data_IF_083099663788
#
_entry.id   IF_083099663788
#
_cell.length_a   1.000
_cell.length_b   1.000
_cell.length_c   1.000
_cell.angle_alpha   90.00
_cell.angle_beta   90.00
_cell.angle_gamma   90.00
#
_symmetry.space_group_name_H-M   'P 1'
#
loop_
_entity.id
_entity.type
_entity.pdbx_description
1 polymer ?
#
# COMPACT_ATOMS: atom_id res chain seq x y z
N UNK A 1 21.53 -6.44 10.41
CA UNK A 1 20.29 -6.02 10.45
C UNK A 1 19.79 -5.35 11.17
N UNK A 2 19.99 -4.15 11.36
CA UNK A 2 18.91 -3.32 12.66
C UNK A 2 17.36 -2.61 11.61
N UNK A 3 16.03 -2.74 12.86
CA UNK A 3 15.00 -2.35 11.88
C UNK A 3 14.73 -1.04 13.48
N UNK A 4 14.80 0.07 13.23
CA UNK A 4 14.17 1.21 14.24
C UNK A 4 12.98 1.87 14.30
N UNK A 5 12.01 1.25 14.88
CA UNK A 5 10.59 2.06 14.94
C UNK A 5 11.33 3.07 15.95
N UNK A 6 10.55 4.12 15.27
CA UNK A 6 10.11 5.45 16.09
C UNK A 6 9.15 6.21 16.53
N UNK A 7 8.24 7.10 17.08
CA UNK A 7 7.52 7.30 17.46
C UNK A 7 8.02 8.95 17.69
N UNK A 8 7.17 10.09 17.08
CA UNK A 8 7.85 11.46 17.01
C UNK A 8 6.36 12.19 17.89
N UNK A 9 6.72 13.27 18.64
CA UNK A 9 5.81 14.63 18.95
C UNK A 9 4.32 14.77 18.08
N UNK A 10 5.21 14.28 16.60
CA UNK A 10 4.33 15.17 15.39
C UNK A 10 3.43 13.82 15.00
N UNK A 11 2.94 12.88 15.56
CA UNK A 11 2.35 11.62 15.40
C UNK A 11 3.18 10.51 14.20
N UNK A 12 3.94 10.91 13.49
CA UNK A 12 4.97 10.25 12.61
C UNK A 12 6.06 8.77 13.90
N UNK A 13 5.19 7.80 12.64
CA UNK A 13 5.67 6.26 12.74
C UNK A 13 7.04 6.22 12.10
N UNK A 14 8.10 6.32 12.78
CA UNK A 14 9.22 6.13 11.51
C UNK A 14 9.95 5.27 11.70
N UNK A 15 10.36 4.39 10.32
CA UNK A 15 10.64 3.03 10.47
C UNK A 15 12.17 3.19 9.30
N UNK A 16 13.13 3.09 10.37
CA UNK A 16 14.70 3.04 10.00
C UNK A 16 15.32 2.09 9.85
N UNK A 17 15.59 1.06 8.56
CA UNK A 17 16.18 0.27 8.09
C UNK A 17 17.80 0.51 7.88
N UNK A 18 18.43 -0.48 8.65
CA UNK A 18 20.20 -0.18 8.29
C UNK A 18 20.35 -2.28 8.18
N UNK A 19 21.16 -2.49 7.07
CA UNK A 19 21.82 -3.70 6.90
C UNK A 19 23.37 -3.75 6.74
N UNK A 20 24.33 -4.38 6.91
CA UNK A 20 25.21 -4.35 6.17
C UNK A 20 25.76 -6.17 6.05
N UNK A 21 26.67 -6.70 4.90
CA UNK A 21 26.47 -7.72 4.67
C UNK A 21 28.10 -7.97 3.86
N UNK A 22 28.85 -8.63 4.43
CA UNK A 22 30.07 -9.28 3.91
C UNK A 22 30.15 -10.03 2.75
N UNK A 23 28.88 -10.01 1.30
CA UNK A 23 28.97 -10.86 0.35
C UNK A 23 28.05 -10.05 -0.39
N UNK A 24 27.82 -10.12 -1.55
CA UNK A 24 26.70 -9.35 -2.57
C UNK A 24 25.53 -10.22 -2.22
N UNK A 25 24.54 -9.77 -1.91
CA UNK A 25 23.33 -10.34 -1.65
C UNK A 25 22.30 -9.51 -1.57
N UNK A 26 20.93 -10.05 -2.03
CA UNK A 26 19.65 -9.55 -2.66
C UNK A 26 19.24 -8.82 -0.65
N UNK A 27 18.37 -8.01 -0.67
CA UNK A 27 17.96 -7.21 -0.14
C UNK A 27 16.55 -6.34 -0.42
N UNK A 28 15.37 -6.77 0.44
CA UNK A 28 14.14 -6.06 0.31
C UNK A 28 13.94 -5.89 1.83
N UNK A 29 13.58 -4.99 2.01
CA UNK A 29 12.91 -4.75 3.72
C UNK A 29 11.94 -3.79 3.72
N UNK A 30 10.54 -4.31 4.18
CA UNK A 30 9.27 -3.65 4.50
C UNK A 30 8.69 -3.62 5.77
N UNK A 31 7.93 -3.15 6.19
CA UNK A 31 7.25 -3.44 7.57
C UNK A 31 6.00 -3.96 6.57
N UNK A 32 5.01 -4.92 7.43
CA UNK A 32 3.99 -5.70 6.98
C UNK A 32 2.47 -5.30 7.90
N UNK A 33 2.83 -4.10 8.63
CA UNK A 33 1.96 -3.57 9.35
C UNK A 33 0.52 -3.44 8.74
N UNK A 34 -0.64 -3.49 9.43
CA UNK A 34 -2.16 -3.09 8.97
C UNK A 34 -2.44 -2.21 9.95
N UNK A 35 -2.90 -0.99 9.21
CA UNK A 35 -3.52 0.59 10.22
C UNK A 35 -5.59 0.12 10.22
N UNK A 36 -5.77 0.28 11.01
CA UNK A 36 -6.95 0.43 11.30
C UNK A 36 -7.31 2.06 11.64
N UNK A 37 -7.39 2.90 10.49
CA UNK A 37 -8.00 3.96 10.59
C UNK A 37 -9.41 4.14 11.84
N UNK A 38 -10.05 3.74 11.13
CA UNK A 38 -11.59 3.40 12.28
C UNK A 38 -11.54 3.41 13.77
N UNK A 39 -10.28 2.80 13.66
CA UNK A 39 -9.87 2.51 15.41
C UNK A 39 -10.52 0.60 15.73
N UNK A 40 -10.12 0.47 17.48
CA UNK A 40 -10.60 -0.92 17.97
C UNK A 40 -12.06 -0.60 18.39
N UNK A 41 -12.77 0.47 18.71
CA UNK A 41 -13.81 0.78 19.34
C UNK A 41 -15.09 0.56 17.92
N UNK A 42 -14.64 0.75 17.11
CA UNK A 42 -15.21 0.53 15.67
C UNK A 42 -15.74 -1.32 15.69
N UNK A 43 -16.97 -1.90 15.94
CA UNK A 43 -16.86 -3.09 15.71
C UNK A 43 -17.53 -3.71 14.34
N UNK A 44 -17.33 -2.90 13.54
CA UNK A 44 -17.38 -3.63 12.02
C UNK A 44 -16.59 -2.48 10.85
N UNK A 45 -15.40 -2.44 11.35
CA UNK A 45 -14.57 -1.32 10.27
C UNK A 45 -14.35 -1.65 9.11
N UNK A 46 -15.17 -1.34 8.08
CA UNK A 46 -15.07 -1.48 6.43
C UNK A 46 -14.03 -0.79 5.57
N UNK A 47 -12.85 -1.21 5.15
CA UNK A 47 -11.50 -0.85 4.45
C UNK A 47 -12.57 -0.21 3.28
N UNK A 48 -13.66 -0.62 2.66
CA UNK A 48 -14.40 -0.11 1.39
C UNK A 48 -14.66 1.35 1.52
N UNK A 49 -15.07 1.69 2.31
CA UNK A 49 -15.20 3.36 2.38
C UNK A 49 -14.04 4.14 2.88
N UNK A 50 -13.06 3.29 3.33
CA UNK A 50 -11.65 4.22 3.31
C UNK A 50 -11.38 4.90 1.92
N UNK A 51 -11.04 6.09 1.76
CA UNK A 51 -10.24 6.67 0.78
C UNK A 51 -8.82 6.76 0.62
N UNK A 52 -8.51 6.14 -0.23
CA UNK A 52 -6.75 6.21 -0.89
C UNK A 52 -6.88 7.10 -2.39
N UNK A 53 -5.33 7.78 -1.68
CA UNK A 53 -4.56 8.33 -3.30
C UNK A 53 -3.58 7.54 -2.79
N UNK A 54 -2.62 7.26 -4.17
CA UNK A 54 -1.31 6.71 -4.16
C UNK A 54 -0.60 7.67 -5.69
N UNK A 55 0.48 7.53 -4.98
CA UNK A 55 1.49 8.75 -6.15
C UNK A 55 1.91 7.81 -6.80
N UNK A 56 1.23 7.12 -7.84
CA UNK A 56 1.70 6.41 -9.33
C UNK A 56 1.49 6.30 -10.08
N UNK A 57 2.11 6.25 -11.43
CA UNK A 57 1.49 6.57 -12.73
C UNK A 57 1.11 5.27 -13.47
N UNK A 58 1.96 3.83 -12.92
CA UNK A 58 1.92 2.85 -12.65
C UNK A 58 2.17 1.74 -11.98
N UNK A 59 1.52 0.26 -12.25
CA UNK A 59 1.34 -0.46 -11.40
C UNK A 59 2.20 -1.87 -11.84
N UNK A 60 2.37 -2.77 -11.09
CA UNK A 60 3.08 -4.11 -11.60
C UNK A 60 1.99 -5.66 -11.73
N UNK A 61 1.71 -5.67 -12.78
CA UNK A 61 0.47 -6.68 -12.65
C UNK A 61 1.15 -8.22 -12.07
N UNK A 62 0.35 -8.79 -11.51
CA UNK A 62 0.26 -10.68 -11.06
C UNK A 62 -0.62 -11.17 -12.34
N UNK A 63 0.21 -12.56 -12.05
CA UNK A 63 -0.48 -13.83 -12.85
C UNK A 63 -1.60 -13.91 -11.60
N UNK A 64 -2.45 -15.70 -12.00
CA UNK A 64 -3.39 -16.10 -11.53
C UNK A 64 -3.01 -16.58 -9.99
N UNK A 65 -1.79 -16.86 -9.67
CA UNK A 65 -1.07 -17.57 -8.98
C UNK A 65 -0.83 -16.27 -7.63
N UNK A 66 -0.60 -14.96 -8.24
CA UNK A 66 -0.44 -14.05 -7.45
C UNK A 66 1.20 -13.58 -7.31
N UNK A 67 1.84 -14.14 -8.65
CA UNK A 67 3.07 -14.02 -8.95
C UNK A 67 3.06 -12.14 -9.89
N UNK A 68 4.15 -11.27 -9.63
CA UNK A 68 4.50 -10.46 -10.27
C UNK A 68 5.00 -10.80 -11.79
N UNK A 69 4.26 -10.18 -13.19
CA UNK A 69 4.40 -10.81 -14.38
C UNK A 69 6.04 -10.15 -14.95
N UNK A 70 6.78 -9.49 -14.06
CA UNK A 70 7.52 -8.47 -15.03
C UNK A 70 6.78 -7.36 -15.57
N UNK A 71 6.12 -7.15 -15.91
CA UNK A 71 5.45 -6.16 -16.83
C UNK A 71 5.18 -4.81 -16.22
N UNK A 72 5.44 -3.59 -16.17
CA UNK A 72 4.60 -2.64 -15.48
C UNK A 72 3.54 -1.80 -16.74
N UNK A 73 2.57 -1.96 -15.86
CA UNK A 73 0.83 -1.17 -16.15
C UNK A 73 0.52 0.11 -16.50
N UNK A 74 -0.17 0.99 -16.61
CA UNK A 74 -0.41 2.66 -16.77
C UNK A 74 -1.67 1.96 -15.31
N UNK A 75 -1.75 2.95 -14.30
CA UNK A 75 -2.53 2.77 -13.67
C UNK A 75 -4.18 3.80 -14.81
N UNK A 76 -3.87 4.35 -15.35
CA UNK A 76 -5.13 5.37 -16.16
C UNK A 76 -6.12 4.85 -16.95
N UNK A 77 -7.57 4.85 -16.59
CA UNK A 77 -8.56 4.10 -17.17
C UNK A 77 -8.47 2.34 -16.88
N UNK A 78 -7.64 2.23 -15.67
CA UNK A 78 -8.04 1.09 -14.51
C UNK A 78 -8.89 1.06 -13.70
N UNK A 79 -9.21 -0.04 -12.76
CA UNK A 79 -9.77 -0.02 -11.34
C UNK A 79 -8.35 0.66 -10.26
N UNK A 80 -6.94 0.43 -10.92
CA UNK A 80 -5.81 0.67 -9.85
C UNK A 80 -5.27 2.63 -10.08
N UNK A 81 -6.85 3.08 -10.87
CA UNK A 81 -6.07 4.77 -10.97
C UNK A 81 -6.43 5.34 -9.26
N UNK A 82 -5.72 5.31 -8.85
CA UNK A 82 -5.65 6.05 -7.33
C UNK A 82 -4.81 7.37 -6.88
N UNK A 83 -4.67 7.91 -8.44
CA UNK A 83 -3.97 9.12 -8.50
C UNK A 83 -4.76 10.55 -7.99
N UNK A 84 -6.37 10.37 -7.88
CA UNK A 84 -7.13 11.30 -7.23
C UNK A 84 -7.50 10.18 -6.20
N UNK A 85 -7.89 11.36 -4.99
CA UNK A 85 -9.09 10.54 -3.98
C UNK A 85 -10.09 9.89 -4.29
N UNK A 86 -9.94 8.13 -4.03
CA UNK A 86 -11.06 7.51 -4.73
C UNK A 86 -11.37 5.96 -3.59
N UNK A 87 -12.75 6.39 -3.00
CA UNK A 87 -12.87 5.07 -2.30
C UNK A 87 -12.60 3.42 -2.53
N UNK A 88 -11.70 3.23 -1.85
CA UNK A 88 -11.23 1.60 -1.52
C UNK A 88 -12.45 0.63 -2.97
N UNK A 89 -13.38 0.72 -2.08
CA UNK A 89 -14.62 -0.07 -2.45
C UNK A 89 -15.15 0.27 -3.84
N UNK A 90 -14.78 1.46 -4.44
CA UNK A 90 -15.74 1.83 -5.49
C UNK A 90 -15.56 1.48 -6.62
N UNK A 91 -14.24 0.47 -7.05
CA UNK A 91 -13.89 -0.46 -7.94
C UNK A 91 -13.22 -1.84 -8.12
N UNK A 92 -13.48 -2.11 -6.76
CA UNK A 92 -12.27 -3.20 -6.42
C UNK A 92 -13.20 -4.18 -6.89
N UNK A 93 -14.46 -4.50 -7.04
CA UNK A 93 -15.59 -5.53 -7.84
C UNK A 93 -15.55 -5.20 -9.28
N UNK A 94 -14.50 -4.25 -10.12
CA UNK A 94 -14.59 -4.25 -11.62
C UNK A 94 -14.47 -5.54 -12.15
N UNK A 95 -14.65 -5.75 -13.22
CA UNK A 95 -14.55 -6.80 -14.27
C UNK A 95 -13.46 -6.65 -15.02
N UNK A 96 -12.32 -6.90 -14.56
CA UNK A 96 -11.09 -6.53 -14.59
C UNK A 96 -10.05 -7.96 -14.02
N UNK A 97 -9.23 -8.42 -15.36
CA UNK A 97 -8.62 -9.45 -15.10
C UNK A 97 -7.27 -9.48 -13.95
N UNK A 98 -6.97 -8.62 -13.52
CA UNK A 98 -5.89 -7.72 -12.28
C UNK A 98 -6.76 -8.13 -10.74
N UNK A 99 -7.99 -7.44 -11.02
CA UNK A 99 -8.58 -7.52 -9.69
C UNK A 99 -9.33 -8.83 -9.13
N UNK A 100 -9.43 -9.95 -10.41
CA UNK A 100 -9.15 -11.11 -10.34
C UNK A 100 -8.20 -12.62 -10.00
N UNK A 101 -7.51 -11.66 -9.88
CA UNK A 101 -6.12 -12.55 -9.70
C UNK A 101 -5.64 -11.91 -8.46
N UNK A 102 -6.01 -10.86 -8.06
CA UNK A 102 -5.51 -10.61 -6.17
C UNK A 102 -6.66 -10.48 -5.82
N UNK A 103 -7.96 -11.48 -6.35
CA UNK A 103 -9.07 -11.22 -5.23
C UNK A 103 -9.27 -10.06 -4.94
N UNK A 104 -9.35 -8.39 -5.22
CA UNK A 104 -9.39 -7.57 -5.14
C UNK A 104 -8.28 -7.01 -4.83
N UNK A 105 -7.52 -5.68 -4.71
CA UNK A 105 -6.07 -5.42 -4.59
C UNK A 105 -5.06 -5.70 -3.87
N UNK A 106 -3.93 -6.37 -4.54
CA UNK A 106 -2.56 -7.02 -3.68
C UNK A 106 -1.69 -6.53 -5.05
N UNK A 107 -1.13 -5.08 -5.14
CA UNK A 107 -0.46 -5.03 -6.50
C UNK A 107 0.38 -3.88 -5.97
N UNK A 108 1.74 -4.07 -6.44
CA UNK A 108 2.63 -2.95 -6.27
C UNK A 108 2.70 -1.94 -6.90
N UNK A 109 2.93 -1.02 -6.51
CA UNK A 109 2.53 0.80 -7.26
C UNK A 109 3.92 1.12 -7.56
N UNK A 110 4.30 1.55 -8.71
CA UNK A 110 5.13 2.10 -9.00
C UNK A 110 5.48 3.61 -8.43
N UNK A 111 5.81 3.83 -7.88
CA UNK A 111 6.38 5.23 -6.89
C UNK A 111 6.55 6.67 -8.29
N UNK A 112 5.98 7.63 -8.36
CA UNK A 112 6.62 8.54 -8.91
C UNK A 112 7.45 9.35 -7.96
N UNK A 113 8.54 9.37 -8.41
CA UNK A 113 10.16 9.89 -7.72
C UNK A 113 10.90 10.53 -8.88
N UNK A 114 12.00 11.69 -8.01
CA UNK A 114 12.31 12.35 -8.40
C UNK A 114 13.74 11.83 -8.98
N UNK A 115 14.07 11.22 -7.91
CA UNK A 115 15.40 10.58 -7.48
C UNK A 115 15.25 8.97 -7.12
N UNK A 116 16.21 8.18 -6.92
CA UNK A 116 16.31 6.83 -6.47
C UNK A 116 16.76 7.45 -4.71
N UNK A 117 15.96 6.74 -3.79
CA UNK A 117 16.16 6.84 -2.61
C UNK A 117 16.10 7.97 -2.25
N UNK A 118 14.93 8.84 -2.66
CA UNK A 118 14.52 9.84 -2.29
C UNK A 118 13.02 9.86 -0.88
N UNK A 119 13.37 10.75 -0.12
CA UNK A 119 11.90 10.36 1.12
C UNK A 119 10.91 11.08 0.37
N UNK A 120 10.04 10.72 -0.07
CA UNK A 120 9.12 11.09 -0.85
C UNK A 120 7.48 10.55 -0.51
N UNK A 121 6.55 11.21 -0.74
CA UNK A 121 5.08 10.86 -0.72
C UNK A 121 4.88 10.19 -1.60
N UNK A 122 4.19 8.81 -1.02
CA UNK A 122 3.45 7.94 -1.50
C UNK A 122 2.08 7.36 -1.56
N UNK A 123 1.63 7.40 -0.77
CA UNK A 123 -0.05 7.41 -0.56
C UNK A 123 -0.54 8.63 0.96
N UNK A 124 -1.62 8.30 0.70
CA UNK A 124 -2.90 9.16 1.64
C UNK A 124 -3.88 7.90 1.62
N UNK A 125 -4.29 7.89 3.02
CA UNK A 125 -5.47 7.16 3.39
C UNK A 125 -6.02 8.32 4.35
N UNK A 126 -7.82 8.13 3.88
CA UNK A 126 -8.37 8.81 5.17
C UNK A 126 -9.50 8.07 5.41
N UNK A 127 -10.13 7.49 6.69
CA UNK A 127 -11.38 6.94 6.94
C UNK A 127 -12.48 7.99 7.53
N UNK A 128 -13.09 8.26 6.49
CA UNK A 128 -14.11 9.91 6.45
C UNK A 128 -15.06 9.53 8.35
N UNK A 129 -15.12 8.18 8.64
CA UNK A 129 -16.40 8.47 9.89
C UNK A 129 -15.30 8.97 11.02
N UNK A 130 -14.73 8.24 11.10
CA UNK A 130 -13.45 9.10 12.39
C UNK A 130 -12.37 10.31 11.99
N UNK A 131 -12.45 10.57 10.79
CA UNK A 131 -11.93 11.55 10.03
C UNK A 131 -9.97 11.37 10.09
N UNK A 132 -9.63 10.47 10.68
CA UNK A 132 -8.32 10.01 10.55
C UNK A 132 -7.92 9.84 9.66
N UNK A 133 -6.46 10.96 9.12
CA UNK A 133 -5.95 10.25 8.03
C UNK A 133 -3.80 9.51 8.44
N UNK A 134 -3.75 8.96 7.57
CA UNK A 134 -2.40 8.62 7.29
C UNK A 134 -1.92 8.84 5.85
N UNK A 135 -0.93 9.19 6.07
CA UNK A 135 0.21 10.10 4.51
C UNK A 135 1.28 8.65 4.88
N UNK A 136 1.56 8.36 3.87
CA UNK A 136 2.78 7.28 3.92
C UNK A 136 3.81 8.42 2.74
N UNK A 137 5.01 8.17 3.22
CA UNK A 137 6.54 8.63 2.82
C UNK A 137 7.49 7.54 2.90
N UNK A 138 8.12 7.55 1.77
CA UNK A 138 9.22 6.18 1.53
C UNK A 138 10.08 6.51 0.77
N UNK A 139 11.34 5.88 0.79
CA UNK A 139 12.88 5.73 0.16
C UNK A 139 12.63 5.04 -1.16
N UNK A 140 11.53 3.81 -0.95
CA UNK A 140 11.08 2.86 -1.82
C UNK A 140 10.68 2.87 -3.46
N UNK A 141 11.43 2.20 -3.88
CA UNK A 141 10.79 2.95 -5.47
C UNK A 141 9.38 2.42 -5.65
N UNK A 142 8.33 1.33 -4.45
CA UNK A 142 6.68 0.90 -5.13
C UNK A 142 6.57 0.86 -3.64
N UNK A 143 5.27 0.49 -3.34
CA UNK A 143 4.69 0.86 -2.29
C UNK A 143 3.45 -0.67 -2.57
N UNK A 144 3.06 -1.34 -2.02
CA UNK A 144 2.29 -2.46 -2.10
C UNK A 144 1.05 -1.78 -1.40
N UNK A 145 -0.22 -2.26 -2.10
CA UNK A 145 -1.42 -1.75 -1.94
C UNK A 145 -2.09 -3.34 -1.69
N UNK A 146 -2.82 -3.21 -0.22
CA UNK A 146 -3.61 -4.93 -0.19
C UNK A 146 -4.86 -4.32 0.59
N UNK A 147 -6.14 -4.99 -0.20
CA UNK A 147 -7.39 -4.90 0.43
C UNK A 147 -7.68 -6.08 1.21
N UNK A 148 -7.27 -6.86 1.98
CA UNK A 148 -6.91 -7.70 2.91
C UNK A 148 -8.26 -8.98 2.38
N UNK A 149 -7.78 -9.29 1.10
CA UNK A 149 -8.59 -10.08 0.30
C UNK A 149 -8.90 -11.78 0.76
N UNK A 150 -7.89 -12.24 1.55
CA UNK A 150 -7.69 -13.60 1.80
C UNK A 150 -7.80 -13.82 3.45
N UNK A 151 -8.32 -12.82 4.38
CA UNK A 151 -8.61 -12.85 5.67
C UNK A 151 -10.14 -13.48 6.28
N UNK A 152 -9.90 -14.78 6.67
CA UNK A 152 -10.90 -15.09 6.95
C UNK A 152 -11.29 -15.14 8.37
N UNK A 153 -11.79 -13.80 8.49
CA UNK A 153 -12.28 -13.39 10.18
C UNK A 153 -11.33 -13.48 11.14
N UNK A 154 -10.24 -13.31 10.82
CA UNK A 154 -9.47 -13.26 12.06
C UNK A 154 -9.79 -12.15 12.66
N UNK A 155 -9.85 -13.07 14.36
CA UNK A 155 -10.45 -12.37 15.16
C UNK A 155 -9.01 -11.78 16.14
N UNK A 156 -7.78 -10.45 15.86
CA UNK A 156 -6.81 -10.35 16.82
C UNK A 156 -6.41 -10.40 17.95
#
# INVERSE_FOLDING_TARGET
>A
MTVKYSLTDDNELVIDYRGTTNKKTVVNMTSHGFFSLAGIANPTPSAMNVICQINADFFIPIDENSIPTGEILKVKGTPFDFRTPTPVGERIDADCPQIKNGAGYDHCFVLNKREVGELSFAAKIVEPESGRTMEVYTTEPGVQFYSDNWADGYKG
#
